data_IF_316445874068
#
_entry.id   IF_316445874068
#
_cell.length_a   1.000
_cell.length_b   1.000
_cell.length_c   1.000
_cell.angle_alpha   90.00
_cell.angle_beta   90.00
_cell.angle_gamma   90.00
#
_symmetry.space_group_name_H-M   'P 1'
#
loop_
_entity.id
_entity.type
_entity.pdbx_description
1 polymer ?
#
# COMPACT_ATOMS: atom_id res chain seq x y z
N UNK A 1 6.35 11.13 -12.33
CA UNK A 1 5.36 11.11 -11.51
C UNK A 1 5.75 10.34 -10.12
N UNK A 2 5.60 10.92 -9.02
CA UNK A 2 5.27 9.16 -7.82
C UNK A 2 4.37 8.55 -8.10
N UNK A 3 4.26 7.29 -8.45
CA UNK A 3 3.00 6.65 -8.39
C UNK A 3 2.59 6.50 -6.46
N UNK A 4 2.06 6.52 -6.80
CA UNK A 4 0.86 6.84 -5.27
C UNK A 4 0.93 5.25 -4.03
N UNK A 5 1.43 3.62 -5.18
CA UNK A 5 2.17 2.82 -4.47
C UNK A 5 2.50 2.25 -6.06
N UNK A 6 3.12 1.00 -5.59
CA UNK A 6 3.86 0.08 -6.02
C UNK A 6 3.34 -1.16 -5.81
N UNK A 7 3.48 -2.31 -6.74
CA UNK A 7 3.01 -3.89 -6.35
C UNK A 7 4.36 -4.76 -6.55
N UNK A 8 4.48 -4.98 -5.82
CA UNK A 8 5.66 -6.43 -5.93
C UNK A 8 5.04 -8.14 -6.05
N UNK A 9 5.34 -8.52 -6.85
CA UNK A 9 5.12 -9.85 -6.19
C UNK A 9 6.24 -10.94 -5.55
N UNK A 10 5.65 -11.47 -4.25
CA UNK A 10 6.74 -11.93 -3.68
C UNK A 10 6.78 -13.41 -3.29
N UNK A 11 7.66 -14.27 -3.12
CA UNK A 11 7.84 -15.42 -3.09
C UNK A 11 7.56 -16.48 -4.55
N UNK A 12 8.34 -16.06 -5.70
CA UNK A 12 7.52 -15.89 -7.11
C UNK A 12 9.39 -17.10 -7.55
N UNK A 13 10.03 -17.31 -6.72
CA UNK A 13 11.82 -18.25 -7.48
C UNK A 13 11.81 -18.78 -8.89
N UNK A 14 10.30 -19.01 -8.96
CA UNK A 14 10.28 -20.07 -10.87
C UNK A 14 9.86 -19.05 -11.65
N UNK A 15 9.31 -18.08 -11.47
CA UNK A 15 9.00 -16.73 -12.59
C UNK A 15 10.39 -16.00 -13.11
N UNK A 16 10.40 -16.05 -14.49
CA UNK A 16 11.12 -14.83 -15.15
C UNK A 16 10.58 -13.50 -14.78
N UNK A 17 11.58 -12.33 -14.89
CA UNK A 17 11.53 -10.66 -14.41
C UNK A 17 10.51 -10.28 -15.35
N UNK A 18 10.31 -10.57 -16.78
CA UNK A 18 9.40 -10.17 -17.59
C UNK A 18 7.70 -11.26 -16.99
N UNK A 19 7.72 -12.31 -16.87
CA UNK A 19 6.12 -13.11 -16.21
C UNK A 19 6.06 -11.99 -14.75
N UNK A 20 7.11 -12.05 -13.83
CA UNK A 20 6.95 -10.71 -12.45
C UNK A 20 6.21 -9.53 -13.21
N UNK A 21 6.62 -8.68 -14.24
CA UNK A 21 6.18 -7.62 -14.32
C UNK A 21 4.83 -7.65 -15.20
N UNK A 22 4.73 -8.70 -15.71
CA UNK A 22 3.44 -8.58 -16.59
C UNK A 22 2.25 -8.84 -15.28
N UNK A 23 2.54 -9.65 -14.73
CA UNK A 23 2.04 -9.80 -12.96
C UNK A 23 1.13 -8.99 -12.52
N UNK A 24 2.43 -7.98 -12.30
CA UNK A 24 2.53 -7.02 -11.05
C UNK A 24 1.99 -6.19 -12.15
N UNK A 25 1.35 -6.20 -13.57
CA UNK A 25 0.96 -4.44 -13.81
C UNK A 25 -0.34 -5.24 -14.26
N UNK A 26 -1.05 -6.62 -14.72
CA UNK A 26 -2.10 -7.19 -14.47
C UNK A 26 -3.27 -6.78 -13.11
N UNK A 27 -1.94 -7.20 -12.19
CA UNK A 27 -2.63 -7.33 -10.84
C UNK A 27 -3.00 -4.94 -10.89
N UNK A 28 -2.18 -4.43 -10.53
CA UNK A 28 -2.35 -2.94 -10.59
C UNK A 28 -3.42 -2.58 -11.33
N UNK A 29 -3.82 -3.02 -12.78
CA UNK A 29 -4.51 -2.54 -13.75
C UNK A 29 -5.95 -2.62 -12.78
N UNK A 30 -5.95 -4.51 -12.47
CA UNK A 30 -7.38 -4.42 -12.03
C UNK A 30 -7.89 -4.24 -10.65
N UNK A 31 -6.77 -3.68 -9.63
CA UNK A 31 -6.98 -2.69 -8.61
C UNK A 31 -7.37 -1.30 -9.13
N UNK A 32 -6.67 -0.76 -9.89
CA UNK A 32 -7.22 0.60 -10.70
C UNK A 32 -8.72 0.34 -10.95
N UNK A 33 -8.80 -0.56 -11.66
CA UNK A 33 -10.35 -0.37 -12.53
C UNK A 33 -11.18 -0.46 -11.06
N UNK A 34 -11.32 -1.64 -10.30
CA UNK A 34 -11.84 -1.58 -8.95
C UNK A 34 -12.16 0.02 -8.10
N UNK A 35 -11.14 0.53 -8.28
CA UNK A 35 -11.21 1.78 -6.99
C UNK A 35 -10.80 3.11 -8.15
N UNK A 36 -11.04 3.20 -9.49
CA UNK A 36 -11.34 4.24 -10.02
C UNK A 36 -10.18 4.71 -10.29
N UNK A 37 -8.93 4.62 -10.16
CA UNK A 37 -7.89 4.81 -10.41
C UNK A 37 -6.53 4.87 -9.37
N UNK A 38 -5.26 5.27 -9.53
CA UNK A 38 -4.69 5.17 -8.52
C UNK A 38 -4.36 5.53 -7.06
N UNK A 39 -4.93 6.62 -7.22
CA UNK A 39 -5.62 7.40 -5.85
C UNK A 39 -6.53 6.39 -5.20
N UNK A 40 -7.18 5.84 -5.76
CA UNK A 40 -8.27 5.16 -5.08
C UNK A 40 -7.83 3.67 -4.25
N UNK A 41 -7.18 3.04 -5.29
CA UNK A 41 -6.17 1.98 -4.73
C UNK A 41 -5.38 2.27 -3.30
N UNK A 42 -4.55 3.75 -3.21
CA UNK A 42 -4.02 4.21 -2.36
C UNK A 42 -4.64 4.65 -1.13
N UNK A 43 -6.45 5.09 -0.99
CA UNK A 43 -7.29 5.51 -0.42
C UNK A 43 -7.15 4.33 0.49
N UNK A 44 -7.51 3.10 -0.76
CA UNK A 44 -8.39 1.50 -0.06
C UNK A 44 -7.19 1.29 0.96
N UNK A 45 -6.07 0.98 0.42
CA UNK A 45 -4.73 0.47 1.18
C UNK A 45 -4.91 1.08 2.31
N UNK A 46 -5.01 2.73 2.45
CA UNK A 46 -5.04 3.62 3.51
C UNK A 46 -5.93 3.09 4.51
N UNK A 47 -6.94 3.33 4.21
CA UNK A 47 -7.97 2.75 5.28
C UNK A 47 -7.85 1.56 5.79
N UNK A 48 -7.57 0.15 4.98
CA UNK A 48 -7.19 -0.99 5.47
C UNK A 48 -6.27 -1.21 6.61
N UNK A 49 -5.39 -0.50 6.26
CA UNK A 49 -4.22 -0.12 7.33
C UNK A 49 -4.41 0.01 8.56
N UNK A 50 -5.06 1.54 8.90
CA UNK A 50 -5.42 2.06 9.47
C UNK A 50 -6.42 1.43 10.60
N UNK A 51 -7.52 0.70 9.77
CA UNK A 51 -8.35 -0.65 10.52
C UNK A 51 -7.90 -1.66 10.53
N UNK A 52 -6.53 -2.05 11.01
CA UNK A 52 -5.66 -2.73 10.75
C UNK A 52 -5.38 -2.46 12.05
N UNK A 53 -4.45 -1.15 12.76
CA UNK A 53 -4.10 -0.68 14.00
C UNK A 53 -4.85 0.17 14.57
N UNK A 54 -5.89 0.06 13.99
CA UNK A 54 -7.25 1.08 15.04
C UNK A 54 -7.95 0.04 15.83
N UNK A 55 -9.14 -0.02 16.41
CA UNK A 55 -9.99 -0.83 17.21
C UNK A 55 -11.13 -0.96 16.52
N UNK A 56 -11.97 -1.38 16.25
CA UNK A 56 -12.90 -1.48 15.30
C UNK A 56 -14.32 -0.78 15.75
N UNK A 57 -14.14 -0.35 16.78
CA UNK A 57 -15.14 0.58 17.68
C UNK A 57 -14.97 1.99 17.39
N UNK A 58 -13.59 2.56 17.36
CA UNK A 58 -13.00 4.01 16.51
C UNK A 58 -13.25 3.80 15.21
N UNK A 59 -13.17 2.72 14.64
CA UNK A 59 -13.17 2.98 13.32
C UNK A 59 -14.52 3.53 12.26
N UNK A 60 -14.86 4.63 11.37
CA UNK A 60 -15.89 4.69 10.30
C UNK A 60 -16.46 4.03 9.95
N UNK A 61 -17.81 3.52 9.93
CA UNK A 61 -18.49 2.09 9.05
C UNK A 61 -18.31 2.72 7.52
N UNK A 62 -17.60 3.85 6.85
CA UNK A 62 -17.03 3.88 5.59
C UNK A 62 -15.54 3.72 5.55
N UNK A 63 -15.11 3.52 6.56
CA UNK A 63 -13.56 2.49 6.62
C UNK A 63 -13.62 1.68 6.50
N UNK A 64 -14.71 0.46 7.29
CA UNK A 64 -14.53 -0.67 7.46
C UNK A 64 -14.87 -1.31 6.32
N UNK A 65 -16.16 -0.91 5.41
CA UNK A 65 -16.47 -0.86 4.49
C UNK A 65 -15.13 -1.08 3.21
N UNK A 66 -14.85 0.20 3.59
CA UNK A 66 -13.87 0.04 2.24
C UNK A 66 -12.21 -1.00 2.77
N UNK A 67 -12.24 -1.48 4.16
CA UNK A 67 -11.35 -2.17 3.95
C UNK A 67 -12.15 -3.71 3.72
N UNK A 68 -13.08 -3.88 3.90
CA UNK A 68 -13.62 -4.86 3.39
C UNK A 68 -13.32 -5.22 2.06
N UNK A 69 -13.78 -3.95 1.04
CA UNK A 69 -13.61 -4.05 -0.10
C UNK A 69 -12.47 -4.65 -0.73
N UNK A 70 -11.46 -3.67 0.17
CA UNK A 70 -10.03 -3.64 -0.11
C UNK A 70 -10.04 -5.34 -0.14
N UNK A 71 -9.88 -6.26 1.12
CA UNK A 71 -9.71 -7.74 0.84
C UNK A 71 -10.18 -8.34 0.02
N UNK A 72 -11.74 -8.68 -0.55
CA UNK A 72 -12.60 -8.35 -1.90
C UNK A 72 -11.96 -8.07 -2.64
N UNK A 73 -11.48 -7.04 -3.68
CA UNK A 73 -11.01 -6.91 -4.94
C UNK A 73 -9.09 -7.19 -4.86
N UNK A 74 -8.58 -7.08 -3.81
CA UNK A 74 -6.82 -7.72 -3.88
C UNK A 74 -7.26 -9.24 -4.19
N UNK A 75 -7.97 -9.72 -3.53
CA UNK A 75 -7.95 -11.16 -3.39
C UNK A 75 -8.50 -11.31 -5.12
N UNK A 76 -9.62 -10.98 -5.91
CA UNK A 76 -9.78 -10.70 -7.33
C UNK A 76 -8.87 -10.38 -8.02
N UNK A 77 -8.01 -9.42 -7.78
CA UNK A 77 -7.12 -8.77 -8.59
C UNK A 77 -5.57 -10.08 -8.34
N UNK A 78 -5.65 -10.35 -7.38
CA UNK A 78 -4.89 -11.55 -7.33
C UNK A 78 -4.88 -12.79 -7.59
N UNK A 79 -5.81 -13.33 -8.31
CA UNK A 79 -6.25 -14.25 -8.96
C UNK A 79 -6.16 -14.12 -10.74
N UNK A 80 -6.61 -12.84 -11.02
CA UNK A 80 -6.30 -12.36 -12.43
C UNK A 80 -4.90 -11.82 -12.59
N UNK A 81 -3.92 -11.75 -11.51
CA UNK A 81 -2.48 -11.44 -11.78
C UNK A 81 -1.75 -13.04 -11.70
N UNK A 82 -2.57 -13.55 -11.00
CA UNK A 82 -1.67 -15.18 -10.96
C UNK A 82 -2.01 -16.00 -12.38
N UNK A 83 -3.34 -15.58 -13.17
CA UNK A 83 -3.87 -15.72 -14.31
C UNK A 83 -2.87 -16.12 -15.44
N UNK A 84 -2.61 -17.20 -15.40
CA UNK A 84 -1.41 -17.48 -16.87
C UNK A 84 0.00 -17.79 -16.08
N UNK A 85 0.22 -17.72 -14.89
CA UNK A 85 1.75 -17.90 -14.53
C UNK A 85 2.04 -19.40 -14.17
N UNK A 86 1.00 -20.00 -14.06
CA UNK A 86 1.61 -21.58 -13.91
C UNK A 86 1.36 -21.51 -12.36
N UNK A 87 1.74 -22.66 -11.82
CA UNK A 87 2.00 -23.20 -10.38
C UNK A 87 2.69 -22.92 -9.91
N UNK A 88 2.49 -21.68 -9.10
CA UNK A 88 3.53 -20.61 -8.11
C UNK A 88 3.05 -20.58 -6.93
N UNK A 89 3.59 -21.88 -6.12
CA UNK A 89 2.92 -21.97 -4.47
C UNK A 89 3.91 -21.17 -3.46
N UNK A 90 2.85 -20.85 -2.92
CA UNK A 90 2.84 -19.76 -2.04
C UNK A 90 3.69 -18.19 -2.86
N UNK A 91 3.28 -18.09 -4.06
CA UNK A 91 3.41 -16.58 -4.62
C UNK A 91 2.71 -15.52 -4.17
N UNK A 92 2.31 -14.45 -4.08
CA UNK A 92 1.92 -13.39 -3.38
C UNK A 92 1.90 -12.12 -3.61
N UNK A 93 0.94 -11.38 -3.73
CA UNK A 93 1.22 -9.58 -4.22
C UNK A 93 1.23 -9.25 -3.48
N UNK A 94 2.34 -8.01 -3.36
CA UNK A 94 2.54 -7.12 -2.25
C UNK A 94 2.22 -5.67 -2.50
N UNK A 95 1.22 -4.64 -1.91
CA UNK A 95 1.14 -3.24 -2.37
C UNK A 95 1.78 -3.08 -1.40
N UNK A 96 2.56 -1.55 -1.53
CA UNK A 96 3.11 -1.01 -0.51
C UNK A 96 3.16 0.78 -1.28
N UNK A 97 2.53 1.42 0.00
CA UNK A 97 2.68 2.75 -0.32
C UNK A 97 4.27 3.59 -0.58
N UNK A 98 4.54 4.52 -1.42
CA UNK A 98 5.68 5.15 -0.80
C UNK A 98 5.13 5.85 0.32
N UNK A 99 5.83 5.78 1.20
CA UNK A 99 5.71 6.93 1.96
C UNK A 99 6.25 8.49 1.75
N UNK A 100 5.44 9.32 1.38
CA UNK A 100 5.35 10.50 1.28
C UNK A 100 5.32 11.38 2.46
N UNK A 101 6.50 11.48 3.44
CA UNK A 101 6.63 12.55 3.89
C UNK A 101 6.26 12.16 5.52
N UNK A 102 7.22 11.12 6.10
CA UNK A 102 7.54 11.27 7.37
C UNK A 102 9.25 11.90 6.87
N UNK A 103 9.35 12.33 6.48
CA UNK A 103 10.80 12.92 6.52
C UNK A 103 11.04 13.14 8.34
N UNK A 104 11.58 12.56 9.18
CA UNK A 104 11.92 13.64 10.42
C UNK A 104 11.21 14.69 11.27
N UNK A 105 10.64 15.27 11.14
CA UNK A 105 10.40 16.82 11.96
C UNK A 105 10.77 15.75 13.63
N UNK A 106 11.48 15.36 13.29
CA UNK A 106 12.23 15.20 14.70
C UNK A 106 12.66 16.90 15.49
N UNK A 107 11.29 17.17 15.81
CA UNK A 107 11.09 18.48 16.42
C UNK A 107 12.47 18.53 16.85
N UNK A 108 13.67 20.16 16.15
CA UNK A 108 14.57 20.26 16.54
C UNK A 108 14.38 20.67 18.55
N UNK A 109 14.96 20.36 19.15
CA UNK A 109 14.73 20.81 20.52
C UNK A 109 14.85 21.87 20.46
N UNK A 110 14.01 22.68 21.61
CA UNK A 110 13.79 24.12 22.08
C UNK A 110 14.92 24.08 22.45
N UNK A 111 15.94 25.01 21.49
CA UNK A 111 17.15 25.68 21.42
C UNK A 111 16.37 26.95 22.18
N UNK A 112 15.76 26.76 23.35
CA UNK A 112 15.78 28.87 23.97
C UNK A 112 16.67 28.80 24.29
N UNK A 113 17.41 29.44 23.28
CA UNK A 113 18.25 30.86 23.40
C UNK A 113 17.81 31.59 25.01
N UNK A 114 18.85 30.97 26.37
CA UNK A 114 18.78 32.19 27.08
C UNK A 114 20.65 32.30 27.65
N UNK A 115 21.62 31.86 26.20
CA UNK A 115 22.67 32.82 26.96
C UNK A 115 22.30 33.96 26.58
N UNK A 116 22.21 35.01 27.84
CA UNK A 116 22.53 36.52 27.82
C UNK A 116 23.90 36.55 28.53
N UNK A 117 24.62 37.58 26.97
CA UNK A 117 26.02 37.89 27.76
C UNK A 117 26.17 38.69 28.66
N UNK A 118 26.61 38.91 29.65
CA UNK A 118 27.54 40.31 30.23
C UNK A 118 26.90 41.15 31.06
N UNK A 119 27.18 41.54 32.14
CA UNK A 119 27.41 42.99 32.61
C UNK A 119 27.70 42.16 34.70
#
# INVERSE_FOLDING_TARGET
>A
MPYPYFVALVNAPALTSTARVEAEGRYAKSLESAFGGPDGVAAAFKAWSAALDTAPEDLDADTMALAARWHRVADQARQEGMRGLGEAPGAHFEVRLPISGILLANSPGTAANALRPSA
#
